data_IF_824038569243
#
_entry.id   IF_824038569243
#
_cell.length_a   1.000
_cell.length_b   1.000
_cell.length_c   1.000
_cell.angle_alpha   90.00
_cell.angle_beta   90.00
_cell.angle_gamma   90.00
#
_symmetry.space_group_name_H-M   'P 1'
#
loop_
_entity.id
_entity.type
_entity.pdbx_description
1 polymer ?
#
# COMPACT_ATOMS: atom_id res chain seq x y z
N UNK A 1 11.19 8.23 -19.05
CA UNK A 1 10.75 9.37 -18.64
C UNK A 1 9.38 9.33 -18.30
N UNK A 2 8.84 8.66 -17.83
CA UNK A 2 8.16 7.53 -17.16
C UNK A 2 6.88 8.43 -16.40
N UNK A 3 5.59 8.99 -17.40
CA UNK A 3 4.53 9.69 -16.91
C UNK A 3 3.41 9.26 -16.52
N UNK A 4 3.66 8.81 -15.03
CA UNK A 4 3.04 7.71 -14.36
C UNK A 4 2.32 8.57 -12.88
N UNK A 5 1.99 9.86 -13.34
CA UNK A 5 1.49 11.10 -12.62
C UNK A 5 0.55 11.40 -13.31
N UNK A 6 -0.31 11.37 -13.55
CA UNK A 6 -1.94 12.57 -14.26
C UNK A 6 -2.48 11.08 -14.92
N UNK A 7 -3.52 11.36 -13.69
CA UNK A 7 -5.31 10.77 -14.21
C UNK A 7 -5.86 12.40 -13.36
N UNK A 8 -6.17 13.39 -13.91
CA UNK A 8 -6.94 14.06 -13.97
C UNK A 8 -8.56 13.70 -13.44
N UNK A 9 -8.04 14.53 -12.27
CA UNK A 9 -10.03 14.34 -11.77
C UNK A 9 -10.53 15.64 -12.15
N UNK A 10 -10.83 16.55 -12.83
CA UNK A 10 -11.60 17.67 -13.22
C UNK A 10 -13.16 17.45 -11.94
N UNK A 11 -13.00 18.39 -11.31
CA UNK A 11 -14.39 19.10 -10.77
C UNK A 11 -15.29 18.59 -10.44
N UNK A 12 -16.19 18.23 -9.58
CA UNK A 12 -17.09 18.98 -8.88
C UNK A 12 -17.44 18.73 -7.44
N UNK A 13 -17.36 20.20 -7.11
CA UNK A 13 -18.14 20.95 -6.24
C UNK A 13 -18.35 20.22 -4.85
N UNK A 14 -17.74 20.72 -3.45
CA UNK A 14 -18.04 20.38 -2.53
C UNK A 14 -17.20 20.91 -1.28
N UNK A 15 -16.77 22.20 -0.91
CA UNK A 15 -16.52 22.45 0.15
C UNK A 15 -16.58 22.06 1.48
N UNK A 16 -16.28 20.72 1.79
CA UNK A 16 -16.46 20.55 2.89
C UNK A 16 -15.18 20.52 3.40
N UNK A 17 -15.13 21.29 4.75
CA UNK A 17 -13.84 21.69 5.60
C UNK A 17 -13.08 19.92 5.70
N UNK A 18 -11.99 20.39 5.26
CA UNK A 18 -10.56 18.76 5.59
C UNK A 18 -10.51 18.80 6.88
N UNK A 19 -11.26 18.50 7.75
CA UNK A 19 -10.68 18.28 9.25
C UNK A 19 -9.47 17.22 9.26
N UNK A 20 -8.35 18.23 9.89
CA UNK A 20 -7.07 17.16 9.99
C UNK A 20 -7.46 16.05 10.44
N UNK A 21 -7.12 14.88 9.33
CA UNK A 21 -7.42 13.46 9.91
C UNK A 21 -6.25 12.95 11.01
N UNK A 22 -6.81 13.64 12.12
CA UNK A 22 -6.51 12.80 13.23
C UNK A 22 -6.70 11.14 13.20
N UNK A 23 -5.85 10.35 12.94
CA UNK A 23 -5.54 8.83 12.91
C UNK A 23 -6.96 8.35 13.75
N UNK A 24 -7.94 7.76 13.12
CA UNK A 24 -9.17 7.31 13.50
C UNK A 24 -8.67 6.09 14.11
N UNK A 25 -8.88 6.29 15.44
CA UNK A 25 -8.62 5.00 16.17
C UNK A 25 -9.46 4.02 15.73
N UNK A 26 -9.00 2.21 15.95
CA UNK A 26 -9.66 1.01 15.81
C UNK A 26 -11.48 1.63 16.05
N UNK A 27 -11.88 1.95 17.32
CA UNK A 27 -13.08 2.01 17.91
C UNK A 27 -13.77 3.49 17.22
N UNK A 28 -13.28 4.12 16.11
CA UNK A 28 -14.22 5.04 15.94
C UNK A 28 -14.77 4.72 14.31
N UNK A 29 -14.60 3.55 13.98
CA UNK A 29 -14.76 2.56 12.47
C UNK A 29 -16.17 2.34 13.16
N UNK A 30 -16.50 2.30 11.67
CA UNK A 30 -17.94 1.78 11.75
C UNK A 30 -18.20 0.28 11.92
N UNK A 31 -19.21 -0.82 12.21
CA UNK A 31 -19.29 -1.51 12.67
C UNK A 31 -18.31 -2.72 11.31
N UNK A 32 -19.21 -1.91 9.83
CA UNK A 32 -18.80 -2.67 8.81
C UNK A 32 -17.39 -2.20 8.65
N UNK A 33 -16.95 -1.31 8.41
CA UNK A 33 -15.67 -1.18 8.62
C UNK A 33 -14.73 -2.33 9.26
N UNK A 34 -14.71 -2.16 10.53
CA UNK A 34 -14.09 -3.12 11.51
C UNK A 34 -14.29 -4.40 10.67
N UNK A 35 -15.53 -5.05 10.50
CA UNK A 35 -15.86 -6.50 9.98
C UNK A 35 -14.38 -6.90 9.18
N UNK A 36 -14.62 -5.75 7.66
CA UNK A 36 -13.87 -5.70 6.46
C UNK A 36 -12.07 -5.99 6.62
N UNK A 37 -12.18 -5.13 7.68
CA UNK A 37 -10.59 -4.49 8.20
C UNK A 37 -10.18 -5.39 9.65
N UNK A 38 -11.00 -6.33 10.25
CA UNK A 38 -10.60 -6.98 11.33
C UNK A 38 -8.95 -7.61 11.16
N UNK A 39 -8.22 -7.64 9.92
CA UNK A 39 -6.81 -8.69 10.04
C UNK A 39 -6.00 -7.16 10.32
N UNK A 40 -6.09 -6.05 10.36
CA UNK A 40 -5.73 -4.70 10.91
C UNK A 40 -5.76 -4.41 11.69
N UNK A 41 -6.36 -4.44 12.41
CA UNK A 41 -7.41 -4.53 13.87
C UNK A 41 -5.86 -4.18 14.84
N UNK A 42 -5.24 -5.01 14.88
CA UNK A 42 -3.64 -4.49 15.96
C UNK A 42 -2.66 -3.85 15.08
N UNK A 43 -2.64 -3.28 14.56
CA UNK A 43 -2.02 -2.54 13.85
C UNK A 43 -1.98 -1.09 13.27
N UNK A 44 -3.78 -1.01 13.34
CA UNK A 44 -4.55 0.32 12.82
C UNK A 44 -3.95 1.04 13.36
N UNK A 45 -3.55 1.71 14.11
CA UNK A 45 -3.16 2.36 15.13
C UNK A 45 -1.65 3.18 14.76
N UNK A 46 -0.97 2.12 14.34
CA UNK A 46 0.14 2.56 14.22
C UNK A 46 0.40 2.69 12.62
N UNK A 47 -0.85 2.51 11.85
CA UNK A 47 -0.94 2.91 10.35
C UNK A 47 -0.75 4.45 10.21
N UNK A 48 -0.31 4.98 9.00
CA UNK A 48 -0.21 6.39 8.91
C UNK A 48 -1.54 6.84 8.75
N UNK A 49 -2.16 8.21 8.86
CA UNK A 49 -3.23 8.81 8.53
C UNK A 49 -3.77 8.51 7.45
N UNK A 50 -2.93 9.20 6.02
CA UNK A 50 -3.30 8.64 4.83
C UNK A 50 -3.79 7.24 4.71
N UNK A 51 -3.38 6.10 5.25
CA UNK A 51 -3.06 4.78 4.83
C UNK A 51 -4.77 4.20 5.76
N UNK A 52 -4.47 4.89 6.57
CA UNK A 52 -6.17 4.53 7.47
C UNK A 52 -7.55 5.20 6.93
N UNK A 53 -6.88 6.18 6.25
CA UNK A 53 -8.54 6.79 5.38
C UNK A 53 -8.24 6.14 4.42
N UNK A 54 -7.60 5.62 3.64
CA UNK A 54 -7.98 5.01 2.27
C UNK A 54 -8.34 3.46 2.27
N UNK A 55 -7.93 2.84 3.57
CA UNK A 55 -8.76 1.38 3.80
C UNK A 55 -10.44 2.02 4.26
N UNK A 56 -10.31 2.55 4.95
CA UNK A 56 -11.94 3.02 5.79
C UNK A 56 -12.77 3.56 4.49
N UNK A 57 -12.32 4.33 3.50
CA UNK A 57 -12.87 4.52 2.72
C UNK A 57 -13.51 3.22 1.27
N UNK A 58 -12.26 2.41 1.51
CA UNK A 58 -12.64 1.13 0.55
C UNK A 58 -13.31 0.27 1.15
N UNK A 59 -13.55 0.11 2.60
CA UNK A 59 -14.07 -0.50 3.53
C UNK A 59 -16.00 -0.71 3.38
N UNK A 60 -15.74 0.86 3.21
CA UNK A 60 -17.30 1.40 2.89
C UNK A 60 -18.10 0.87 1.71
N UNK A 61 -16.81 0.62 0.47
CA UNK A 61 -17.54 0.82 -0.85
C UNK A 61 -17.79 -1.21 -0.64
N UNK A 62 -17.01 -1.96 0.28
CA UNK A 62 -16.87 -3.12 -0.02
C UNK A 62 -17.75 -4.20 -0.27
N UNK A 63 -19.27 -4.00 0.42
CA UNK A 63 -20.43 -4.93 0.33
C UNK A 63 -20.93 -4.69 -1.04
N UNK A 64 -20.28 -3.11 -1.73
CA UNK A 64 -21.07 -2.68 -3.09
C UNK A 64 -20.25 -3.09 -4.29
N UNK A 65 -19.21 -4.01 -3.97
CA UNK A 65 -18.11 -4.91 -4.75
C UNK A 65 -18.69 -6.05 -5.11
N UNK A 66 -18.47 -6.38 -6.71
CA UNK A 66 -18.92 -7.45 -7.12
C UNK A 66 -17.42 -8.91 -6.31
N UNK A 67 -18.29 -9.97 -6.62
CA UNK A 67 -17.50 -10.80 -5.31
C UNK A 67 -15.85 -11.47 -5.95
N UNK A 68 -15.77 -11.18 -6.92
CA UNK A 68 -13.88 -10.78 -7.50
C UNK A 68 -13.29 -10.34 -7.18
N UNK A 69 -13.96 -8.68 -7.37
CA UNK A 69 -13.97 -7.64 -6.46
C UNK A 69 -13.16 -7.84 -4.84
N UNK A 70 -14.11 -8.36 -4.18
CA UNK A 70 -14.08 -8.30 -2.73
C UNK A 70 -12.86 -9.90 -2.26
N UNK A 71 -13.11 -10.72 -2.78
CA UNK A 71 -11.72 -11.31 -2.89
C UNK A 71 -10.58 -10.65 -2.79
N UNK A 72 -9.96 -10.18 -3.98
CA UNK A 72 -8.91 -9.32 -4.16
C UNK A 72 -8.90 -8.59 -3.10
N UNK A 73 -9.92 -7.39 -2.67
CA UNK A 73 -10.01 -6.83 -1.44
C UNK A 73 -9.18 -7.59 -0.36
N UNK A 74 -9.79 -8.94 0.28
CA UNK A 74 -10.04 -9.39 1.08
C UNK A 74 -8.52 -9.87 1.17
N UNK A 75 -7.64 -10.26 -0.38
CA UNK A 75 -6.21 -11.10 -0.18
C UNK A 75 -5.12 -9.73 0.00
N UNK A 76 -5.58 -8.70 -0.15
CA UNK A 76 -4.95 -7.76 -0.28
C UNK A 76 -4.59 -6.71 1.07
N UNK A 77 -5.57 -6.97 1.88
CA UNK A 77 -6.20 -6.51 3.45
C UNK A 77 -4.68 -7.58 4.22
N UNK A 78 -5.03 -9.29 3.65
CA UNK A 78 -4.30 -10.46 4.44
C UNK A 78 -2.90 -9.66 3.89
N UNK A 79 -2.49 -9.86 2.97
CA UNK A 79 -1.15 -9.29 2.19
C UNK A 79 0.14 -7.66 3.23
N UNK A 80 -1.23 -7.44 3.55
CA UNK A 80 -1.21 -5.89 4.69
C UNK A 80 -1.13 -6.16 5.94
N UNK A 81 -1.64 -6.95 6.34
CA UNK A 81 -1.71 -7.78 7.67
C UNK A 81 -0.42 -7.85 8.15
N UNK A 82 0.17 -8.77 6.97
CA UNK A 82 1.29 -9.32 7.34
C UNK A 82 2.34 -8.47 6.76
N UNK A 83 2.18 -7.92 6.03
CA UNK A 83 3.34 -6.37 6.24
C UNK A 83 3.45 -5.04 7.30
N UNK A 84 4.06 -6.12 8.64
CA UNK A 84 4.07 -5.41 9.86
C UNK A 84 4.72 -3.87 9.87
N UNK A 85 4.13 -3.16 10.69
CA UNK A 85 5.22 -2.00 10.41
C UNK A 85 5.84 -1.64 10.82
N UNK A 86 6.62 -2.58 10.96
CA UNK A 86 8.14 -2.92 11.40
C UNK A 86 8.80 -3.19 9.98
N UNK A 87 7.98 -3.94 9.22
CA UNK A 87 8.90 -4.29 7.71
C UNK A 87 8.87 -2.63 6.63
N UNK A 88 7.81 -2.10 7.33
CA UNK A 88 7.70 -0.76 6.71
C UNK A 88 9.05 0.40 7.06
N UNK A 89 8.98 0.25 8.40
CA UNK A 89 10.37 0.93 8.97
C UNK A 89 11.63 0.59 8.41
N UNK A 90 11.47 -0.88 8.12
CA UNK A 90 12.91 -1.46 7.38
C UNK A 90 12.88 -1.04 5.88
N UNK A 91 11.39 -0.93 5.18
CA UNK A 91 11.82 -0.18 3.85
C UNK A 91 11.80 0.99 3.84
N UNK A 92 11.42 2.05 4.82
CA UNK A 92 11.97 3.43 4.39
C UNK A 92 12.76 3.38 4.79
N UNK A 93 13.42 3.03 5.63
CA UNK A 93 15.00 2.88 6.16
C UNK A 93 15.68 2.72 4.69
N UNK A 94 15.22 1.33 4.03
CA UNK A 94 16.40 0.98 2.69
C UNK A 94 16.34 1.80 1.83
N UNK A 95 15.05 2.39 1.56
CA UNK A 95 14.81 4.00 0.43
C UNK A 95 15.51 4.57 0.61
N UNK A 96 15.72 5.16 2.35
CA UNK A 96 16.88 6.17 2.53
C UNK A 96 18.07 6.11 2.10
N UNK A 97 18.55 4.98 2.30
CA UNK A 97 19.67 4.68 1.98
C UNK A 97 19.95 4.31 0.41
N UNK A 98 19.17 3.87 -0.25
CA UNK A 98 19.49 3.82 -1.47
C UNK A 98 19.27 5.25 -1.83
N UNK A 99 19.15 6.16 -1.84
CA UNK A 99 18.58 7.58 -2.17
C UNK A 99 19.96 8.56 -1.91
N UNK A 100 20.68 7.91 -0.78
CA UNK A 100 21.92 8.79 -0.51
C UNK A 100 23.28 8.11 -1.27
N UNK A 101 23.22 6.88 -1.74
CA UNK A 101 23.91 6.04 -2.59
C UNK A 101 23.96 7.17 -4.29
N UNK A 102 25.34 7.19 -4.65
CA UNK A 102 25.50 7.66 -5.85
C UNK A 102 24.67 7.20 -7.19
N UNK A 103 24.42 7.83 -8.28
CA UNK A 103 23.41 6.89 -9.26
C UNK A 103 23.74 5.90 -9.94
N UNK A 104 24.70 5.58 -10.18
CA UNK A 104 25.48 4.24 -10.17
C UNK A 104 25.89 2.99 -9.41
N UNK A 105 25.74 3.51 -8.35
CA UNK A 105 25.71 2.55 -7.64
C UNK A 105 24.19 2.49 -6.98
N UNK A 106 23.62 3.08 -6.83
CA UNK A 106 22.12 2.74 -6.79
C UNK A 106 21.51 1.71 -7.88
N UNK A 107 21.96 2.09 -8.99
CA UNK A 107 21.49 1.45 -10.28
C UNK A 107 22.16 -0.27 -10.20
N UNK A 108 23.22 -0.48 -9.66
CA UNK A 108 23.92 -1.51 -9.67
C UNK A 108 23.09 -2.55 -8.22
N UNK A 109 21.96 -1.59 -7.37
CA UNK A 109 21.88 -1.94 -6.22
C UNK A 109 20.33 -2.44 -7.14
N UNK A 110 19.72 -2.06 -7.53
CA UNK A 110 18.34 -2.32 -8.48
C UNK A 110 18.30 -2.89 -9.42
N UNK A 111 19.18 -3.74 -10.38
CA UNK A 111 19.63 -4.49 -10.96
C UNK A 111 19.61 -5.73 -10.80
N UNK A 112 20.41 -5.49 -9.06
CA UNK A 112 20.81 -7.01 -8.19
C UNK A 112 19.42 -7.13 -7.41
N UNK A 113 18.48 -6.75 -7.32
CA UNK A 113 17.65 -6.48 -6.80
C UNK A 113 16.54 -7.55 -7.41
N UNK A 114 16.32 -6.93 -9.12
CA UNK A 114 15.35 -7.24 -9.78
C UNK A 114 15.79 -8.95 -10.55
N UNK A 115 17.40 -9.18 -10.56
CA UNK A 115 17.81 -9.66 -10.46
C UNK A 115 17.47 -11.28 -9.82
N UNK A 116 17.93 -11.09 -8.06
CA UNK A 116 17.41 -11.49 -7.09
C UNK A 116 15.98 -12.09 -6.96
N UNK A 117 15.21 -11.41 -7.45
CA UNK A 117 13.72 -11.59 -7.57
C UNK A 117 12.92 -12.17 -8.78
N UNK A 118 13.70 -12.37 -10.31
CA UNK A 118 13.21 -12.71 -10.89
C UNK A 118 12.60 -12.05 -12.34
N UNK A 119 12.41 -10.86 -12.48
CA UNK A 119 12.07 -9.94 -12.85
C UNK A 119 12.76 -9.72 -13.96
N UNK A 120 12.85 -9.95 -15.24
CA UNK A 120 13.83 -9.90 -16.11
C UNK A 120 13.21 -8.83 -16.99
N UNK A 121 14.09 -8.65 -17.89
CA UNK A 121 13.43 -6.82 -18.88
C UNK A 121 12.39 -7.62 -19.74
N UNK A 122 11.99 -8.39 -19.69
CA UNK A 122 10.93 -8.69 -20.36
C UNK A 122 9.73 -9.71 -19.82
N UNK A 123 9.61 -9.52 -18.45
CA UNK A 123 8.29 -9.48 -17.70
C UNK A 123 7.07 -9.16 -18.15
N UNK A 124 6.52 -9.09 -19.39
CA UNK A 124 5.15 -9.07 -20.03
C UNK A 124 4.23 -9.89 -19.48
N UNK A 125 3.92 -9.49 -18.19
CA UNK A 125 2.38 -10.21 -17.55
C UNK A 125 1.52 -8.96 -17.17
N UNK A 126 0.27 -8.80 -17.79
CA UNK A 126 -0.47 -8.10 -17.54
C UNK A 126 -1.27 -8.14 -16.13
N UNK A 127 -1.87 -7.76 -15.53
CA UNK A 127 -2.60 -7.70 -14.66
C UNK A 127 -1.80 -6.76 -13.28
N UNK A 128 -2.80 -5.81 -13.00
CA UNK A 128 -2.08 -5.15 -11.78
C UNK A 128 -1.91 -5.13 -10.38
N UNK A 129 -0.26 -5.20 -10.97
CA UNK A 129 0.39 -5.81 -9.54
C UNK A 129 1.54 -5.09 -9.13
N UNK A 130 1.10 -3.72 -8.08
CA UNK A 130 2.12 -3.37 -7.50
C UNK A 130 2.70 -3.82 -6.66
N UNK A 131 3.72 -4.46 -6.26
CA UNK A 131 4.11 -5.69 -5.78
C UNK A 131 5.06 -4.07 -4.38
N UNK A 132 4.87 -4.69 -3.65
CA UNK A 132 5.39 -3.62 -2.18
C UNK A 132 6.38 -4.92 -1.73
N UNK A 133 7.05 -5.34 -2.14
CA UNK A 133 8.77 -5.95 -1.81
C UNK A 133 8.62 -6.21 -0.59
N UNK A 134 8.48 -7.07 -0.08
CA UNK A 134 9.02 -8.24 1.02
C UNK A 134 10.27 -8.91 0.73
N UNK A 135 10.89 -8.09 1.62
CA UNK A 135 12.80 -8.76 1.48
C UNK A 135 12.76 -10.35 1.95
N UNK A 136 13.01 -11.02 1.29
CA UNK A 136 13.40 -12.78 1.49
C UNK A 136 13.66 -13.20 2.88
N UNK A 137 13.16 -13.67 2.99
CA UNK A 137 13.38 -14.63 4.76
C UNK A 137 14.98 -15.22 4.15
N UNK A 138 16.16 -15.41 4.93
CA UNK A 138 17.20 -15.94 4.77
C UNK A 138 17.27 -17.24 6.04
N UNK A 139 17.10 -17.89 5.66
CA UNK A 139 17.26 -19.18 6.73
C UNK A 139 18.45 -19.03 7.52
#
# INVERSE_FOLDING_TARGET
MDYRYQLIAALCAGALLALPAAAAEWQSLTPQQRSVLKPLAGQWNNLPPDDQERFARMADRYPQLPADKQERVRERIGRWADLSPEDRGRARENYRRLRELPPEQRRAVIERIHRERGDGPNGRHGDGDHDSGHPPKRK
#
